data_IF_380692812377
#
_entry.id   IF_380692812377
#
_cell.length_a   1.000
_cell.length_b   1.000
_cell.length_c   1.000
_cell.angle_alpha   90.00
_cell.angle_beta   90.00
_cell.angle_gamma   90.00
#
_symmetry.space_group_name_H-M   'P 1'
#
loop_
_entity.id
_entity.type
_entity.pdbx_description
1 polymer ?
#
# COMPACT_ATOMS: atom_id res chain seq x y z
N UNK A 1 -37.16 -14.40 -31.33
CA UNK A 1 -38.06 -14.18 -30.04
C UNK A 1 -37.19 -14.87 -28.46
N UNK A 2 -36.68 -15.85 -28.63
CA UNK A 2 -36.49 -15.97 -27.17
C UNK A 2 -34.71 -15.53 -26.85
N UNK A 3 -34.05 -15.73 -28.37
CA UNK A 3 -32.52 -14.92 -28.26
C UNK A 3 -32.89 -13.32 -27.67
N UNK A 4 -33.93 -12.50 -28.69
CA UNK A 4 -33.78 -11.46 -28.84
C UNK A 4 -34.48 -10.61 -26.94
N UNK A 5 -35.19 -11.78 -26.38
CA UNK A 5 -35.69 -11.35 -25.06
C UNK A 5 -34.40 -11.79 -23.85
N UNK A 6 -33.72 -12.71 -24.43
CA UNK A 6 -32.16 -12.87 -23.51
C UNK A 6 -31.22 -11.75 -23.96
N UNK A 7 -30.58 -11.52 -25.14
CA UNK A 7 -30.26 -10.27 -25.09
C UNK A 7 -30.84 -9.12 -24.39
N UNK A 8 -31.77 -8.87 -24.29
CA UNK A 8 -33.07 -7.67 -23.23
C UNK A 8 -32.04 -7.77 -22.19
N UNK A 9 -32.50 -8.99 -21.69
CA UNK A 9 -32.14 -9.26 -20.24
C UNK A 9 -30.58 -8.91 -19.63
N UNK A 10 -29.82 -9.40 -20.34
CA UNK A 10 -28.53 -9.45 -20.50
C UNK A 10 -27.92 -7.83 -20.27
N UNK A 11 -28.67 -6.63 -21.13
CA UNK A 11 -28.42 -5.58 -21.11
C UNK A 11 -28.90 -4.62 -20.60
N UNK A 12 -29.66 -5.32 -19.52
CA UNK A 12 -30.42 -4.77 -18.19
C UNK A 12 -29.61 -4.78 -17.03
N UNK A 13 -28.86 -6.12 -17.03
CA UNK A 13 -28.56 -6.58 -15.77
C UNK A 13 -27.30 -5.00 -15.40
N UNK A 14 -26.92 -4.71 -14.50
CA UNK A 14 -26.40 -3.37 -13.66
C UNK A 14 -25.05 -4.28 -12.95
N UNK A 15 -23.86 -4.08 -14.08
CA UNK A 15 -22.84 -4.50 -13.82
C UNK A 15 -21.51 -3.51 -14.53
N UNK A 16 -20.35 -4.00 -14.35
CA UNK A 16 -19.28 -3.47 -15.28
C UNK A 16 -19.17 -3.47 -16.99
N UNK A 17 -19.41 -4.52 -17.02
CA UNK A 17 -20.28 -5.02 -18.57
C UNK A 17 -21.15 -3.98 -19.41
N UNK A 18 -21.66 -3.57 -18.53
CA UNK A 18 -23.17 -3.18 -18.96
C UNK A 18 -23.61 -1.40 -18.97
N UNK A 19 -22.01 -0.99 -17.81
CA UNK A 19 -22.57 0.43 -17.88
C UNK A 19 -21.59 1.49 -18.61
N UNK A 20 -21.29 1.06 -19.73
CA UNK A 20 -20.87 1.53 -20.93
C UNK A 20 -19.41 2.56 -20.74
N UNK A 21 -18.53 1.20 -20.28
CA UNK A 21 -17.02 1.25 -20.04
C UNK A 21 -16.34 0.83 -21.17
N UNK A 22 -15.57 1.66 -22.00
CA UNK A 22 -15.18 1.66 -23.40
C UNK A 22 -13.74 1.24 -22.85
N UNK A 23 -13.15 -0.07 -23.73
CA UNK A 23 -11.56 -0.94 -24.31
C UNK A 23 -11.05 0.31 -24.29
N UNK A 24 -11.09 1.36 -25.60
CA UNK A 24 -10.51 2.22 -26.07
C UNK A 24 -10.66 3.64 -25.01
N UNK A 25 -10.81 3.68 -23.91
CA UNK A 25 -10.66 4.46 -22.71
C UNK A 25 -9.33 4.06 -21.86
N UNK A 26 -8.74 2.48 -22.15
CA UNK A 26 -7.79 2.50 -21.19
C UNK A 26 -6.71 2.25 -21.94
N UNK A 27 -5.35 3.06 -21.29
CA UNK A 27 -3.93 2.95 -22.09
C UNK A 27 -3.39 1.84 -21.93
N UNK A 28 -3.61 1.33 -20.84
CA UNK A 28 -2.83 0.02 -20.66
C UNK A 28 -3.42 -0.94 -19.71
N UNK A 29 -3.99 -1.94 -19.90
CA UNK A 29 -4.48 -3.27 -19.23
C UNK A 29 -3.82 -3.97 -18.26
N UNK A 30 -2.93 -3.84 -18.86
CA UNK A 30 -2.01 -5.13 -17.82
C UNK A 30 -1.36 -4.14 -16.31
N UNK A 31 -0.77 -2.81 -16.95
CA UNK A 31 -0.98 -1.83 -15.80
C UNK A 31 -1.68 -1.99 -14.64
N UNK A 32 -3.40 -1.94 -15.39
CA UNK A 32 -4.42 -1.56 -14.75
C UNK A 32 -4.16 -2.74 -13.83
N UNK A 33 -4.46 -4.08 -14.36
CA UNK A 33 -4.72 -5.60 -13.48
C UNK A 33 -3.12 -5.44 -12.30
N UNK A 34 -2.19 -4.75 -12.57
CA UNK A 34 -1.08 -5.29 -11.93
C UNK A 34 -1.44 -4.51 -10.46
N UNK A 35 -1.98 -2.91 -10.67
CA UNK A 35 -1.85 -1.98 -9.96
C UNK A 35 -3.07 -2.43 -9.23
N UNK A 36 -4.03 -2.58 -9.94
CA UNK A 36 -5.43 -3.41 -8.85
C UNK A 36 -5.02 -4.71 -7.99
N UNK A 37 -4.12 -5.47 -8.18
CA UNK A 37 -3.70 -6.47 -7.79
C UNK A 37 -2.91 -6.20 -7.18
N UNK A 38 -2.40 -5.29 -6.80
CA UNK A 38 -1.32 -4.69 -5.64
C UNK A 38 -2.09 -4.30 -4.61
N UNK A 39 -3.42 -2.97 -4.91
CA UNK A 39 -4.74 -2.43 -4.30
C UNK A 39 -5.46 -3.88 -3.51
N UNK A 40 -5.46 -4.43 -3.88
CA UNK A 40 -6.20 -5.71 -3.51
C UNK A 40 -5.54 -6.15 -1.91
N UNK A 41 -3.71 -6.52 -2.51
CA UNK A 41 -3.10 -6.57 -1.01
C UNK A 41 -2.79 -5.87 -0.31
N UNK A 42 -3.10 -4.86 -0.77
CA UNK A 42 -2.99 -3.97 0.36
C UNK A 42 -4.39 -3.16 1.52
N UNK A 43 -5.22 -3.41 0.61
CA UNK A 43 -6.65 -2.22 1.49
C UNK A 43 -7.33 -3.26 2.18
N UNK A 44 -8.55 -2.27 2.86
CA UNK A 44 -9.46 -3.29 4.11
C UNK A 44 -10.09 -4.39 2.94
N UNK A 45 -10.50 -5.01 3.57
CA UNK A 45 -11.37 -5.91 2.89
C UNK A 45 -12.96 -5.41 2.32
N UNK A 46 -13.76 -4.33 2.51
CA UNK A 46 -14.52 -3.80 2.00
C UNK A 46 -14.34 -2.84 0.80
N UNK A 47 -13.48 -3.07 0.15
CA UNK A 47 -12.78 -2.45 -1.14
C UNK A 47 -12.63 -3.91 -2.35
N UNK A 48 -12.59 -5.00 -1.47
CA UNK A 48 -11.54 -5.78 -2.08
C UNK A 48 -13.04 -6.24 -3.29
N UNK A 49 -14.08 -7.10 -3.16
CA UNK A 49 -15.06 -7.25 -4.11
C UNK A 49 -15.45 -5.47 -5.49
N UNK A 50 -15.17 -4.97 -5.32
CA UNK A 50 -15.31 -3.76 -5.89
C UNK A 50 -13.57 -4.05 -7.10
N UNK A 51 -12.46 -4.12 -6.23
CA UNK A 51 -11.28 -4.55 -7.22
C UNK A 51 -11.46 -5.43 -8.30
N UNK A 52 -11.64 -6.38 -7.45
CA UNK A 52 -11.95 -7.84 -8.17
C UNK A 52 -13.19 -7.49 -9.21
N UNK A 53 -14.15 -6.84 -9.21
CA UNK A 53 -14.64 -6.89 -10.63
C UNK A 53 -14.36 -5.72 -11.11
N UNK A 54 -13.63 -5.40 -11.07
CA UNK A 54 -12.43 -4.54 -12.38
C UNK A 54 -11.74 -5.32 -13.00
N UNK A 55 -10.85 -6.31 -12.01
CA UNK A 55 -9.93 -7.45 -12.42
C UNK A 55 -10.68 -7.97 -13.31
N UNK A 56 -11.97 -8.66 -12.98
CA UNK A 56 -12.62 -9.27 -13.69
C UNK A 56 -12.83 -9.06 -15.01
N UNK A 57 -13.82 -7.52 -15.34
CA UNK A 57 -14.03 -6.80 -16.52
C UNK A 57 -12.96 -6.34 -17.08
N UNK A 58 -11.59 -6.56 -16.72
CA UNK A 58 -9.76 -5.98 -17.56
C UNK A 58 -9.86 -7.83 -18.42
N UNK A 59 -9.95 -8.60 -17.36
CA UNK A 59 -9.46 -9.74 -18.22
C UNK A 59 -10.22 -10.51 -18.94
N UNK A 60 -11.06 -9.93 -18.85
CA UNK A 60 -12.43 -10.26 -20.10
C UNK A 60 -11.95 -9.42 -21.36
N UNK A 61 -11.72 -7.84 -20.88
CA UNK A 61 -10.99 -7.10 -22.10
C UNK A 61 -10.24 -7.56 -22.98
N UNK A 62 -8.94 -8.29 -22.38
CA UNK A 62 -7.90 -8.90 -22.68
C UNK A 62 -8.41 -10.39 -23.11
N UNK A 63 -9.30 -10.98 -23.44
CA UNK A 63 -9.96 -12.47 -23.79
C UNK A 63 -9.55 -13.33 -22.29
N UNK A 64 -9.56 -13.34 -21.44
CA UNK A 64 -9.28 -14.01 -20.57
C UNK A 64 -10.64 -14.47 -19.64
N UNK A 65 -11.24 -15.08 -20.16
CA UNK A 65 -12.91 -15.02 -19.42
C UNK A 65 -12.70 -16.08 -17.84
N UNK A 66 -11.62 -17.16 -17.95
CA UNK A 66 -11.74 -17.85 -17.18
C UNK A 66 -11.26 -17.16 -16.16
N UNK A 67 -10.23 -16.36 -16.28
CA UNK A 67 -9.89 -15.39 -14.93
C UNK A 67 -10.73 -14.29 -14.46
N UNK A 68 -11.66 -14.06 -15.52
CA UNK A 68 -12.32 -13.49 -15.20
C UNK A 68 -13.83 -13.78 -14.52
N UNK A 69 -13.87 -14.80 -14.34
CA UNK A 69 -14.57 -15.53 -13.97
C UNK A 69 -14.23 -15.99 -12.57
N UNK A 70 -12.90 -16.21 -12.20
CA UNK A 70 -12.33 -16.30 -11.32
C UNK A 70 -12.03 -15.56 -9.88
N UNK A 71 -11.90 -14.18 -10.87
CA UNK A 71 -11.84 -12.76 -10.26
C UNK A 71 -13.60 -12.40 -9.31
N UNK A 72 -14.57 -13.12 -10.41
CA UNK A 72 -16.16 -12.57 -9.99
C UNK A 72 -16.03 -13.44 -8.69
N UNK A 73 -16.00 -14.58 -8.72
CA UNK A 73 -15.99 -15.98 -7.50
C UNK A 73 -15.14 -15.46 -6.06
N UNK A 74 -13.92 -14.96 -5.90
CA UNK A 74 -13.39 -13.85 -5.44
C UNK A 74 -14.03 -12.52 -4.45
N UNK A 75 -14.86 -11.91 -6.01
CA UNK A 75 -15.63 -10.55 -5.18
C UNK A 75 -16.73 -10.87 -4.83
N UNK A 76 -17.32 -12.42 -4.66
CA UNK A 76 -18.56 -12.58 -3.72
C UNK A 76 -18.03 -13.44 -2.59
N UNK A 77 -16.55 -13.90 -2.45
CA UNK A 77 -16.13 -14.52 -1.11
C UNK A 77 -15.64 -12.99 -0.21
N UNK A 78 -15.76 -12.40 -0.98
CA UNK A 78 -14.90 -10.75 -0.13
C UNK A 78 -16.24 -10.43 0.40
N UNK A 79 -17.33 -10.45 -0.33
CA UNK A 79 -18.24 -9.81 0.00
C UNK A 79 -19.44 -10.67 1.47
N UNK A 80 -19.10 -11.58 1.52
CA UNK A 80 -19.40 -13.34 2.37
C UNK A 80 -18.36 -12.44 3.60
N UNK A 81 -16.99 -12.23 3.25
CA UNK A 81 -16.06 -12.03 4.36
C UNK A 81 -16.45 -10.80 5.34
N UNK A 82 -16.74 -9.65 4.36
CA UNK A 82 -17.27 -8.28 4.73
C UNK A 82 -18.24 -8.29 5.19
N UNK A 83 -19.31 -9.63 5.67
CA UNK A 83 -20.90 -9.52 5.84
C UNK A 83 -21.49 -8.83 5.56
N UNK A 84 -21.82 -8.57 3.96
CA UNK A 84 -22.15 -7.56 3.50
C UNK A 84 -23.91 -8.07 3.22
N UNK A 85 -24.71 -7.41 2.87
CA UNK A 85 -26.05 -7.69 2.88
C UNK A 85 -26.53 -8.27 1.50
N UNK A 86 -27.28 -8.82 1.30
CA UNK A 86 -27.50 -9.45 0.09
C UNK A 86 -27.88 -8.71 -1.09
N UNK A 87 -28.35 -7.57 -0.80
CA UNK A 87 -28.52 -6.11 -1.73
C UNK A 87 -27.29 -5.76 -2.43
N UNK A 88 -26.28 -5.90 -1.49
CA UNK A 88 -24.27 -5.99 -2.00
C UNK A 88 -24.08 -6.98 -3.04
N UNK A 89 -24.72 -7.74 -3.36
CA UNK A 89 -24.47 -9.09 -4.29
C UNK A 89 -24.81 -9.02 -5.66
N UNK A 90 -25.67 -8.03 -5.95
CA UNK A 90 -26.40 -7.83 -7.09
C UNK A 90 -25.81 -7.55 -8.07
N UNK A 91 -24.61 -6.57 -8.21
CA UNK A 91 -23.54 -6.54 -9.28
C UNK A 91 -22.55 -7.92 -9.53
N UNK A 92 -21.92 -8.19 -8.32
CA UNK A 92 -21.43 -9.66 -8.49
C UNK A 92 -22.51 -10.74 -9.35
N UNK A 93 -23.29 -11.40 -8.41
CA UNK A 93 -24.35 -11.93 -9.53
C UNK A 93 -24.62 -11.41 -10.79
N UNK A 94 -24.99 -10.14 -10.90
CA UNK A 94 -25.50 -9.85 -12.36
C UNK A 94 -24.18 -9.96 -13.21
N UNK A 95 -23.03 -9.59 -13.02
CA UNK A 95 -21.79 -9.89 -13.37
C UNK A 95 -21.65 -11.16 -13.85
N UNK A 96 -21.39 -12.14 -12.80
CA UNK A 96 -21.26 -13.72 -13.25
C UNK A 96 -22.58 -14.14 -14.12
N UNK A 97 -23.48 -13.57 -13.92
CA UNK A 97 -24.55 -14.14 -15.32
C UNK A 97 -24.12 -13.96 -16.55
N UNK A 98 -24.02 -12.70 -16.54
CA UNK A 98 -23.54 -11.59 -18.16
C UNK A 98 -21.75 -12.39 -18.65
N UNK A 99 -21.11 -12.85 -17.53
CA UNK A 99 -19.78 -13.94 -17.79
C UNK A 99 -20.23 -15.16 -18.14
N UNK A 100 -20.94 -15.98 -17.60
CA UNK A 100 -21.49 -17.06 -18.26
C UNK A 100 -22.42 -16.89 -19.21
N UNK A 101 -23.47 -16.60 -19.85
CA UNK A 101 -24.10 -15.92 -20.93
C UNK A 101 -22.69 -16.06 -21.81
N UNK A 102 -21.84 -15.06 -21.95
CA UNK A 102 -20.73 -14.83 -23.04
C UNK A 102 -20.15 -16.13 -23.09
N UNK A 103 -19.77 -16.87 -22.02
CA UNK A 103 -19.32 -18.25 -22.02
C UNK A 103 -20.15 -19.18 -22.61
N UNK A 104 -21.64 -19.31 -22.92
CA UNK A 104 -22.48 -20.35 -23.31
C UNK A 104 -23.18 -21.23 -22.45
N UNK A 105 -22.39 -20.26 -21.00
CA UNK A 105 -22.52 -21.39 -20.04
C UNK A 105 -24.27 -21.22 -19.30
N UNK A 106 -25.32 -21.62 -20.01
CA UNK A 106 -26.71 -21.41 -19.70
C UNK A 106 -26.72 -22.09 -18.18
N UNK A 107 -26.70 -23.04 -17.65
CA UNK A 107 -27.60 -23.25 -16.50
C UNK A 107 -26.60 -22.45 -15.36
N UNK A 108 -25.39 -21.92 -15.13
CA UNK A 108 -24.90 -20.93 -14.68
C UNK A 108 -25.62 -19.55 -14.66
N UNK A 109 -25.59 -19.24 -16.06
CA UNK A 109 -26.57 -17.81 -16.56
C UNK A 109 -27.67 -17.61 -15.66
N UNK A 110 -28.94 -18.48 -16.16
CA UNK A 110 -29.79 -19.13 -15.75
C UNK A 110 -29.72 -18.79 -13.70
N UNK A 111 -29.14 -19.57 -13.14
CA UNK A 111 -28.52 -20.03 -11.77
C UNK A 111 -28.33 -18.00 -11.31
N UNK A 112 -27.09 -17.47 -11.64
CA UNK A 112 -27.34 -16.10 -11.16
C UNK A 112 -28.20 -15.39 -11.47
N UNK A 113 -28.88 -15.59 -12.44
CA UNK A 113 -30.07 -14.38 -13.23
C UNK A 113 -31.57 -14.75 -11.91
N UNK A 114 -31.62 -15.87 -11.64
CA UNK A 114 -32.57 -16.02 -10.33
C UNK A 114 -31.83 -15.39 -8.92
N UNK A 115 -30.33 -15.27 -8.78
CA UNK A 115 -29.82 -15.23 -7.56
C UNK A 115 -30.11 -13.53 -7.23
N UNK A 116 -30.10 -12.84 -8.77
CA UNK A 116 -30.52 -11.28 -8.75
C UNK A 116 -32.06 -11.18 -8.53
N UNK A 117 -32.30 -11.63 -9.05
CA UNK A 117 -34.31 -11.75 -8.79
C UNK A 117 -34.94 -11.97 -7.55
N UNK A 118 -33.69 -13.05 -6.75
CA UNK A 118 -34.20 -13.41 -4.92
C UNK A 118 -34.28 -12.34 -4.43
N UNK A 119 -33.23 -11.92 -4.93
CA UNK A 119 -32.83 -10.07 -3.29
C UNK A 119 -34.30 -9.53 -3.39
N UNK A 120 -34.78 -9.69 -2.30
CA UNK A 120 -35.74 -8.49 -1.59
C UNK A 120 -35.91 -7.25 -1.27
N UNK A 121 -34.38 -7.02 -1.23
CA UNK A 121 -34.09 -5.56 -0.52
C UNK A 121 -34.33 -4.79 -1.86
N UNK A 122 -34.38 -3.58 -1.67
CA UNK A 122 -33.96 -2.79 -2.81
C UNK A 122 -32.35 -2.29 -2.73
N UNK A 123 -31.68 -3.01 -4.16
CA UNK A 123 -30.76 -3.38 -4.85
C UNK A 123 -30.08 -1.52 -5.27
N UNK A 124 -31.14 -0.83 -5.87
CA UNK A 124 -30.34 0.65 -5.88
C UNK A 124 -29.21 1.25 -5.53
N UNK A 125 -29.39 1.61 -4.76
CA UNK A 125 -28.14 1.99 -3.76
C UNK A 125 -27.15 1.26 -4.00
N UNK A 126 -27.37 0.02 -3.46
CA UNK A 126 -25.83 -1.08 -3.64
C UNK A 126 -25.46 -0.93 -4.95
N UNK A 127 -26.06 -0.86 -6.24
CA UNK A 127 -25.81 -0.79 -7.81
C UNK A 127 -25.08 0.52 -7.69
N UNK A 128 -25.99 1.88 -7.73
CA UNK A 128 -25.16 3.03 -7.38
C UNK A 128 -24.20 3.51 -6.97
N UNK A 129 -23.94 2.37 -5.61
CA UNK A 129 -22.69 2.79 -5.04
C UNK A 129 -21.54 1.74 -5.50
N UNK A 130 -21.70 0.91 -5.95
CA UNK A 130 -20.48 0.05 -6.50
C UNK A 130 -20.22 0.61 -7.95
N UNK A 131 -21.38 1.02 -8.28
CA UNK A 131 -20.81 1.94 -9.66
C UNK A 131 -20.10 2.99 -9.44
N UNK A 132 -20.25 3.85 -7.89
CA UNK A 132 -19.47 5.27 -7.70
C UNK A 132 -17.98 4.60 -7.45
N UNK A 133 -17.98 3.62 -6.61
CA UNK A 133 -16.76 2.92 -6.45
C UNK A 133 -15.72 1.79 -7.86
N UNK A 134 -16.69 1.63 -8.55
CA UNK A 134 -16.15 0.92 -9.80
C UNK A 134 -14.84 1.81 -10.77
N UNK A 135 -15.95 3.24 -11.31
CA UNK A 135 -15.95 4.44 -12.30
C UNK A 135 -14.50 5.19 -11.16
N UNK A 136 -14.79 5.12 -9.96
CA UNK A 136 -13.47 5.72 -9.16
C UNK A 136 -12.63 5.64 -9.25
N UNK A 137 -12.17 4.25 -9.65
CA UNK A 137 -11.04 3.38 -9.26
C UNK A 137 -10.55 2.92 -11.28
N UNK A 138 -11.55 3.35 -12.04
CA UNK A 138 -10.98 2.85 -13.31
C UNK A 138 -10.12 4.22 -13.99
N UNK A 139 -10.48 5.56 -13.09
CA UNK A 139 -9.34 6.48 -13.30
C UNK A 139 -10.09 7.83 -13.57
N UNK A 140 -9.47 8.93 -13.81
CA UNK A 140 -10.21 10.31 -13.68
C UNK A 140 -11.46 10.49 -15.19
N UNK A 141 -11.20 10.26 -16.19
CA UNK A 141 -12.30 9.71 -17.01
C UNK A 141 -13.67 9.84 -16.77
N UNK A 142 -13.66 9.13 -15.77
CA UNK A 142 -15.03 8.41 -14.81
C UNK A 142 -15.22 9.15 -13.58
N UNK A 143 -14.84 10.37 -13.33
CA UNK A 143 -15.07 10.61 -11.89
C UNK A 143 -16.40 11.54 -11.69
N UNK A 144 -17.20 11.98 -13.07
CA UNK A 144 -17.91 12.66 -12.89
C UNK A 144 -19.41 11.43 -12.97
N UNK A 145 -19.28 10.93 -13.75
CA UNK A 145 -20.10 9.53 -13.68
C UNK A 145 -19.96 8.84 -12.00
N UNK A 146 -19.41 8.79 -11.53
CA UNK A 146 -18.74 8.01 -10.30
C UNK A 146 -19.67 9.20 -9.02
N UNK A 147 -19.24 10.57 -9.06
CA UNK A 147 -20.17 11.50 -8.67
C UNK A 147 -21.68 11.45 -8.13
N UNK A 148 -22.42 11.18 -9.95
CA UNK A 148 -23.55 11.31 -9.81
C UNK A 148 -24.03 9.98 -9.51
N UNK A 149 -23.56 8.94 -9.40
CA UNK A 149 -23.44 7.31 -9.04
C UNK A 149 -23.81 7.48 -7.31
N UNK A 150 -22.69 7.71 -7.02
CA UNK A 150 -22.71 8.57 -5.52
C UNK A 150 -23.91 9.05 -4.92
N UNK A 151 -24.48 10.75 -5.93
CA UNK A 151 -25.33 11.09 -5.46
C UNK A 151 -26.81 10.34 -5.35
N UNK A 152 -27.09 9.46 -6.41
CA UNK A 152 -27.87 9.04 -6.36
C UNK A 152 -28.43 7.73 -5.11
N UNK A 153 -27.34 7.33 -4.82
CA UNK A 153 -26.89 6.36 -3.94
C UNK A 153 -27.55 7.21 -2.53
N UNK A 154 -27.00 7.95 -1.94
CA UNK A 154 -27.43 8.75 -1.06
C UNK A 154 -28.36 9.60 -1.14
N UNK A 155 -29.19 9.87 -2.50
CA UNK A 155 -30.42 9.72 -2.47
C UNK A 155 -31.52 8.76 -1.43
N UNK A 156 -31.30 7.79 -1.85
CA UNK A 156 -32.03 6.53 -1.45
C UNK A 156 -31.24 6.23 -0.06
N UNK A 157 -30.78 6.60 1.01
CA UNK A 157 -29.38 5.70 2.11
C UNK A 157 -28.71 7.35 1.98
N UNK A 158 -29.04 8.34 2.84
CA UNK A 158 -28.46 9.42 3.34
C UNK A 158 -27.01 9.51 4.04
N UNK A 159 -27.34 8.49 4.84
CA UNK A 159 -26.21 8.17 6.18
C UNK A 159 -25.64 6.95 5.80
N UNK A 160 -25.43 6.09 4.74
CA UNK A 160 -24.96 5.06 4.49
C UNK A 160 -23.50 5.58 4.28
N UNK A 161 -22.52 5.33 5.06
CA UNK A 161 -20.94 5.27 5.48
C UNK A 161 -20.37 5.04 4.28
N UNK A 162 -20.45 4.19 3.14
CA UNK A 162 -19.43 3.65 1.86
C UNK A 162 -20.07 5.06 1.09
N UNK A 163 -21.23 5.37 0.98
CA UNK A 163 -21.64 6.25 -0.15
C UNK A 163 -20.92 7.79 0.02
N UNK A 164 -21.30 7.90 1.31
CA UNK A 164 -20.93 8.97 2.25
C UNK A 164 -19.74 9.64 1.86
N UNK A 165 -18.62 8.10 1.85
CA UNK A 165 -17.10 8.17 2.03
C UNK A 165 -16.94 8.58 0.19
N UNK A 166 -17.55 7.41 -0.68
CA UNK A 166 -17.12 7.19 -1.79
C UNK A 166 -17.29 8.83 -2.41
N UNK A 167 -18.21 8.85 -2.11
CA UNK A 167 -18.63 10.53 -2.91
C UNK A 167 -17.69 12.19 -2.08
N UNK A 168 -17.50 11.70 -0.80
CA UNK A 168 -16.32 12.63 -0.53
C UNK A 168 -14.95 12.48 -1.44
N UNK A 169 -14.61 11.32 -1.28
CA UNK A 169 -13.12 10.52 -2.15
C UNK A 169 -13.70 11.29 -3.69
N UNK A 170 -14.09 11.28 -4.36
CA UNK A 170 -14.54 11.52 -5.77
C UNK A 170 -14.43 12.95 -5.99
N UNK A 171 -14.92 13.99 -5.10
CA UNK A 171 -15.17 15.17 -5.05
C UNK A 171 -13.56 15.66 -4.76
N UNK A 172 -12.68 14.82 -3.63
CA UNK A 172 -11.41 15.28 -3.37
C UNK A 172 -10.47 15.24 -4.54
N UNK A 173 -10.55 14.15 -5.29
CA UNK A 173 -10.04 13.11 -6.33
C UNK A 173 -10.16 14.80 -7.58
N UNK A 174 -11.25 14.93 -7.75
CA UNK A 174 -11.80 15.90 -8.64
C UNK A 174 -10.90 17.40 -8.59
N UNK A 175 -11.62 17.70 -7.08
CA UNK A 175 -10.65 19.41 -6.76
C UNK A 175 -9.27 19.17 -6.61
N UNK A 176 -8.41 17.69 -6.49
CA UNK A 176 -7.14 17.48 -6.74
C UNK A 176 -6.30 17.56 -8.17
N UNK A 177 -7.26 17.29 -9.11
CA UNK A 177 -7.35 17.59 -10.49
C UNK A 177 -7.13 18.75 -11.10
N UNK A 178 -7.99 20.38 -10.51
CA UNK A 178 -8.46 21.10 -10.79
C UNK A 178 -7.02 21.93 -10.35
N UNK A 179 -6.23 22.29 -10.82
CA UNK A 179 -4.94 22.97 -10.81
C UNK A 179 -5.09 24.28 -11.53
N UNK A 180 -6.21 25.21 -11.65
CA UNK A 180 -6.64 26.23 -12.04
C UNK A 180 -6.40 27.34 -10.68
N UNK A 181 -7.10 26.89 -9.80
CA UNK A 181 -6.76 27.48 -8.28
C UNK A 181 -6.91 27.16 -7.51
N UNK A 182 -6.66 27.49 -6.21
CA UNK A 182 -6.19 26.60 -4.88
C UNK A 182 -7.40 26.55 -4.14
N UNK A 183 -8.62 26.19 -4.12
CA UNK A 183 -9.66 25.64 -3.46
C UNK A 183 -9.12 25.94 -1.76
N UNK A 184 -9.99 26.56 -1.37
CA UNK A 184 -10.22 26.58 0.25
C UNK A 184 -10.65 25.97 0.53
N UNK A 185 -10.48 25.21 2.03
CA UNK A 185 -10.94 24.59 2.61
C UNK A 185 -12.68 24.57 2.90
N UNK A 186 -13.19 26.21 3.31
CA UNK A 186 -14.31 26.31 3.35
C UNK A 186 -15.01 26.25 2.08
N UNK A 187 -14.55 26.36 1.07
CA UNK A 187 -15.23 26.15 -0.07
C UNK A 187 -15.24 25.09 -0.49
N UNK A 188 -14.17 23.72 -0.47
CA UNK A 188 -14.29 22.80 -0.65
C UNK A 188 -15.40 21.97 -0.67
N UNK A 189 -16.14 21.19 -1.53
CA UNK A 189 -17.23 20.37 -1.23
C UNK A 189 -16.83 18.84 -0.51
N UNK A 190 -15.56 18.68 -1.49
CA UNK A 190 -15.07 17.51 -0.69
C UNK A 190 -14.70 17.86 0.70
N UNK A 191 -14.43 18.54 1.49
CA UNK A 191 -14.34 19.35 2.79
C UNK A 191 -15.63 18.82 3.77
N UNK A 192 -16.84 19.73 2.91
CA UNK A 192 -17.94 19.41 3.49
C UNK A 192 -18.78 18.68 3.32
N UNK A 193 -18.29 17.05 2.52
CA UNK A 193 -18.79 16.06 2.57
C UNK A 193 -18.19 14.91 3.58
N UNK A 194 -16.52 14.97 3.69
CA UNK A 194 -15.75 14.48 4.56
C UNK A 194 -16.44 15.24 6.13
N UNK A 195 -16.43 16.06 6.12
CA UNK A 195 -17.26 16.72 7.44
C UNK A 195 -18.12 15.86 7.92
N UNK A 196 -19.24 15.87 6.98
CA UNK A 196 -20.85 15.29 7.16
C UNK A 196 -20.29 13.68 7.44
N UNK A 197 -19.21 12.78 6.58
CA UNK A 197 -19.29 11.73 6.81
C UNK A 197 -18.69 11.54 8.33
N UNK A 198 -17.73 12.82 8.98
CA UNK A 198 -17.33 12.53 10.15
C UNK A 198 -18.45 12.52 11.42
N UNK A 199 -19.36 13.42 10.90
CA UNK A 199 -20.10 13.69 11.88
C UNK A 199 -21.49 12.26 11.65
N UNK A 200 -21.63 11.84 10.98
CA UNK A 200 -22.19 10.65 11.21
C UNK A 200 -21.07 9.05 12.12
N UNK A 201 -20.16 9.35 11.62
CA UNK A 201 -19.02 8.30 11.84
C UNK A 201 -17.79 8.35 12.23
N UNK A 202 -17.97 9.03 13.47
CA UNK A 202 -16.72 9.88 13.99
C UNK A 202 -15.42 9.00 14.15
N UNK A 203 -15.34 7.93 14.07
CA UNK A 203 -14.10 7.21 14.24
C UNK A 203 -13.86 6.69 12.69
N UNK A 204 -13.66 7.45 11.67
CA UNK A 204 -13.78 7.13 10.05
C UNK A 204 -12.23 7.22 10.16
N UNK A 205 -10.98 6.49 10.35
CA UNK A 205 -10.24 6.79 9.92
C UNK A 205 -9.94 7.61 8.78
N UNK A 206 -10.15 6.68 7.83
CA UNK A 206 -10.06 7.12 6.32
C UNK A 206 -10.50 8.70 5.58
N UNK A 207 -11.91 9.14 6.29
CA UNK A 207 -12.44 10.60 6.34
C UNK A 207 -11.41 11.50 6.69
N UNK A 208 -11.24 10.99 8.61
CA UNK A 208 -9.95 11.88 8.84
C UNK A 208 -8.71 12.37 8.30
N UNK A 209 -7.68 11.41 7.59
CA UNK A 209 -7.07 11.53 6.73
C UNK A 209 -6.72 12.09 5.63
N UNK A 210 -8.33 12.19 5.02
CA UNK A 210 -8.26 12.87 3.55
C UNK A 210 -8.85 14.39 3.65
N UNK A 211 -9.36 14.73 5.05
CA UNK A 211 -10.13 16.04 5.42
C UNK A 211 -8.57 16.74 5.79
N UNK A 212 -7.91 15.88 6.73
CA UNK A 212 -6.77 16.74 7.39
C UNK A 212 -5.33 17.07 6.17
N UNK A 213 -5.30 16.21 5.11
CA UNK A 213 -4.94 16.44 3.56
C UNK A 213 -5.29 17.78 3.08
N UNK A 214 -6.75 18.64 3.15
CA UNK A 214 -7.04 19.50 3.03
C UNK A 214 -6.57 20.89 3.80
N UNK A 215 -6.34 20.50 4.95
CA UNK A 215 -5.14 21.78 5.75
C UNK A 215 -6.20 22.25 6.14
N UNK A 216 -7.10 21.67 6.74
CA UNK A 216 -7.72 22.32 7.96
C UNK A 216 -7.89 22.33 9.24
N UNK A 217 -7.87 23.85 10.00
CA UNK A 217 -7.63 23.71 11.56
C UNK A 217 -7.04 22.93 12.53
N UNK A 218 -7.85 21.60 12.25
CA UNK A 218 -8.35 20.34 12.79
C UNK A 218 -7.29 19.23 12.59
N UNK A 219 -6.52 19.51 11.54
CA UNK A 219 -6.33 18.49 10.14
C UNK A 219 -4.97 17.80 11.79
N UNK A 220 -3.81 18.46 12.35
CA UNK A 220 -3.09 17.81 13.30
C UNK A 220 -3.90 16.85 14.34
N UNK A 221 -5.05 17.04 14.94
CA UNK A 221 -5.84 16.44 16.09
C UNK A 221 -6.52 14.90 14.73
N UNK A 222 -7.12 15.47 13.46
CA UNK A 222 -7.54 13.93 12.76
C UNK A 222 -6.69 13.53 12.52
N UNK A 223 -5.21 13.95 11.74
CA UNK A 223 -4.21 12.75 12.37
C UNK A 223 -3.68 12.03 13.39
N UNK A 224 -3.75 12.71 14.14
CA UNK A 224 -3.33 11.80 15.15
C UNK A 224 -4.40 10.99 16.05
N UNK A 225 -5.83 11.39 15.79
CA UNK A 225 -6.38 10.49 16.17
C UNK A 225 -6.48 9.07 14.94
N UNK A 226 -6.12 9.48 14.03
CA UNK A 226 -6.46 8.63 12.74
C UNK A 226 -5.33 7.71 13.13
N UNK A 227 -4.00 7.85 13.60
CA UNK A 227 -2.87 7.16 13.44
C UNK A 227 -3.24 6.02 14.79
N UNK A 228 -3.52 6.44 16.18
CA UNK A 228 -4.15 5.78 17.53
C UNK A 228 -5.08 4.69 16.93
N UNK A 229 -6.30 5.22 16.23
CA UNK A 229 -7.16 3.97 15.59
C UNK A 229 -7.04 3.29 14.67
N UNK A 230 -5.86 3.44 13.90
CA UNK A 230 -5.67 2.71 13.03
C UNK A 230 -3.84 2.59 12.42
N UNK A 231 -3.01 2.11 13.50
CA UNK A 231 -1.49 2.24 13.45
C UNK A 231 -0.60 1.93 12.41
N UNK A 232 -1.19 0.73 11.74
CA UNK A 232 -0.79 0.15 11.31
C UNK A 232 -1.80 -0.04 9.24
N UNK A 233 -2.66 0.75 9.52
CA UNK A 233 -3.42 0.94 8.08
C UNK A 233 -2.47 1.66 7.08
N UNK A 234 -2.19 0.70 5.94
CA UNK A 234 -1.32 1.04 4.79
C UNK A 234 -1.91 2.56 4.09
N UNK A 235 -3.43 2.60 4.29
CA UNK A 235 -4.20 3.50 3.08
C UNK A 235 -3.80 4.23 3.97
N UNK A 236 -4.48 4.59 5.05
CA UNK A 236 -4.22 5.51 6.07
C UNK A 236 -2.55 6.54 6.37
N UNK A 237 -1.65 5.13 6.54
CA UNK A 237 -0.11 6.03 6.36
C UNK A 237 -0.09 6.29 5.20
N UNK A 238 -0.67 6.02 4.03
CA UNK A 238 -0.24 7.09 2.67
C UNK A 238 -0.88 8.39 2.63
N UNK A 239 -2.32 8.52 3.23
CA UNK A 239 -2.97 9.84 3.44
C UNK A 239 -2.10 10.91 4.62
N UNK A 240 -1.36 10.11 5.38
CA UNK A 240 -0.54 10.70 6.70
C UNK A 240 0.85 11.40 6.10
N UNK A 241 1.57 10.19 5.18
CA UNK A 241 2.46 10.63 4.50
C UNK A 241 2.17 12.20 3.46
N UNK A 242 1.30 12.03 3.04
CA UNK A 242 0.78 13.09 1.89
C UNK A 242 0.46 14.37 3.15
N UNK A 243 -0.39 14.62 4.37
CA UNK A 243 -0.46 15.64 4.92
C UNK A 243 0.96 16.18 5.65
N UNK A 244 2.27 15.23 5.70
CA UNK A 244 3.24 15.52 6.72
C UNK A 244 4.14 16.52 5.58
N UNK A 245 3.86 16.03 4.31
CA UNK A 245 4.74 16.65 3.18
C UNK A 245 3.93 18.22 2.91
N UNK A 246 3.17 18.23 3.73
CA UNK A 246 2.48 19.66 3.63
C UNK A 246 2.94 20.32 4.53
N UNK A 247 3.27 19.93 5.65
CA UNK A 247 4.32 20.70 6.95
C UNK A 247 5.43 21.07 7.05
N UNK A 248 6.21 21.79 7.72
CA UNK A 248 7.18 21.96 8.14
C UNK A 248 8.13 20.24 8.35
N UNK A 249 9.63 20.48 8.30
CA UNK A 249 10.00 19.51 9.05
C UNK A 249 9.91 19.45 10.28
N UNK A 250 9.85 20.43 11.09
CA UNK A 250 10.12 20.35 12.68
C UNK A 250 8.69 20.50 12.72
N UNK A 251 7.55 20.53 12.44
CA UNK A 251 6.13 20.14 12.55
C UNK A 251 6.12 18.54 12.35
N UNK A 252 6.40 18.08 11.08
CA UNK A 252 6.47 16.92 10.70
C UNK A 252 6.78 15.78 11.98
N UNK A 253 8.50 15.99 12.15
CA UNK A 253 8.92 15.33 13.18
C UNK A 253 8.23 15.21 14.60
N UNK A 254 7.55 16.41 15.39
CA UNK A 254 7.00 16.50 16.15
C UNK A 254 5.89 16.00 16.16
N UNK A 255 5.00 15.73 15.45
CA UNK A 255 3.62 15.27 15.03
C UNK A 255 3.90 13.37 15.42
N UNK A 256 5.25 12.95 14.30
CA UNK A 256 5.22 11.54 14.28
C UNK A 256 5.86 11.48 16.12
N UNK A 257 6.61 12.39 16.21
CA UNK A 257 7.15 12.18 17.93
C UNK A 257 5.87 12.09 18.80
N UNK A 258 4.77 12.70 18.70
CA UNK A 258 3.48 12.72 19.53
C UNK A 258 2.42 11.43 19.14
N UNK A 259 2.83 11.02 18.02
CA UNK A 259 2.18 9.71 17.61
C UNK A 259 2.64 8.62 18.09
N UNK A 260 3.91 8.52 18.06
CA UNK A 260 4.38 7.44 18.62
C UNK A 260 4.31 7.21 20.60
N UNK A 261 4.21 8.43 20.68
CA UNK A 261 3.74 8.32 22.28
C UNK A 261 2.40 7.76 22.61
N UNK A 262 1.65 7.64 21.82
CA UNK A 262 0.33 6.38 21.79
C UNK A 262 0.62 4.70 21.33
N UNK A 263 1.29 5.29 19.79
CA UNK A 263 1.64 4.01 19.03
C UNK A 263 3.05 3.31 18.73
N UNK A 264 3.95 3.52 19.78
CA UNK A 264 5.48 3.13 19.76
C UNK A 264 5.88 1.56 19.32
N UNK A 265 4.88 1.00 18.88
CA UNK A 265 4.75 -0.26 17.87
C UNK A 265 4.98 -0.11 16.32
N UNK A 266 4.60 0.99 16.17
CA UNK A 266 4.65 1.45 14.30
C UNK A 266 5.53 1.24 13.59
N UNK A 267 5.91 0.69 12.99
CA UNK A 267 6.73 0.28 12.33
C UNK A 267 7.06 1.78 11.24
N UNK A 268 6.16 2.02 10.84
CA UNK A 268 5.53 2.66 9.45
C UNK A 268 6.29 4.11 10.75
N UNK A 269 5.61 4.67 11.55
CA UNK A 269 6.01 6.16 12.42
C UNK A 269 7.49 6.42 12.73
N UNK A 270 8.02 4.74 13.14
CA UNK A 270 9.22 4.89 13.29
C UNK A 270 10.51 5.18 12.32
N UNK A 271 10.23 4.43 10.98
CA UNK A 271 10.70 4.89 9.62
C UNK A 271 10.37 6.33 9.25
N UNK A 272 9.41 7.18 9.43
CA UNK A 272 9.45 8.31 8.96
C UNK A 272 10.45 9.18 9.96
N UNK A 273 10.00 8.98 11.29
CA UNK A 273 11.04 9.77 12.03
C UNK A 273 12.08 9.80 11.82
N UNK A 274 12.71 8.36 11.98
CA UNK A 274 14.40 8.46 11.28
C UNK A 274 14.54 8.99 9.73
N UNK A 275 13.52 9.14 8.89
CA UNK A 275 13.55 9.88 7.77
C UNK A 275 13.83 11.61 7.94
N UNK A 276 12.92 12.18 8.59
CA UNK A 276 13.20 13.64 9.36
C UNK A 276 14.35 13.63 9.66
N UNK A 277 14.96 13.03 10.68
CA UNK A 277 16.39 13.22 11.27
C UNK A 277 17.70 13.30 9.76
N UNK A 278 17.36 12.46 9.19
CA UNK A 278 17.98 12.01 8.17
C UNK A 278 18.14 13.52 7.13
N UNK A 279 16.64 14.01 6.58
CA UNK A 279 16.90 15.47 6.20
C UNK A 279 17.57 16.23 7.25
N UNK A 280 17.45 16.38 8.59
CA UNK A 280 18.10 17.42 9.25
C UNK A 280 19.93 17.12 8.92
N UNK A 281 20.23 16.11 9.13
CA UNK A 281 21.67 15.59 9.48
C UNK A 281 22.70 15.81 7.83
N UNK A 282 21.61 15.49 6.35
CA UNK A 282 22.27 15.77 5.49
C UNK A 282 21.88 17.28 5.34
N UNK A 283 21.05 17.73 5.53
CA UNK A 283 21.59 19.54 5.38
C UNK A 283 22.72 20.14 6.00
N UNK A 284 22.66 19.76 7.33
CA UNK A 284 23.98 19.96 8.06
C UNK A 284 25.41 19.51 8.11
N UNK A 285 25.23 18.56 7.05
CA UNK A 285 26.53 17.93 6.66
C UNK A 285 26.62 18.90 5.07
N UNK A 286 25.38 18.89 4.49
CA UNK A 286 25.65 20.17 2.77
C UNK A 286 26.24 21.15 3.49
N UNK A 287 25.91 21.93 4.71
CA UNK A 287 26.34 23.54 4.44
C UNK A 287 28.45 23.55 5.59
N UNK A 288 28.43 22.08 5.37
CA UNK A 288 29.72 22.28 5.88
C UNK A 288 29.76 21.61 7.95
N UNK A 289 29.05 21.83 7.99
CA UNK A 289 28.06 21.93 10.33
C UNK A 289 28.21 20.26 10.40
N UNK A 290 29.42 19.43 9.97
CA UNK A 290 28.98 18.23 9.93
C UNK A 290 29.30 17.57 11.91
N UNK A 291 29.69 18.60 12.02
CA UNK A 291 29.91 18.16 14.07
C UNK A 291 28.63 18.54 14.67
N UNK A 292 27.75 19.21 14.70
CA UNK A 292 26.61 19.57 14.57
C UNK A 292 25.49 18.20 14.13
N UNK A 293 25.75 17.33 13.23
CA UNK A 293 24.71 16.51 12.65
C UNK A 293 25.06 15.04 13.57
N UNK A 294 25.82 15.08 14.10
CA UNK A 294 26.27 14.03 14.75
C UNK A 294 24.84 13.68 16.11
N UNK A 295 24.49 14.58 16.28
CA UNK A 295 23.21 14.33 17.22
C UNK A 295 21.62 13.55 16.71
N UNK A 296 21.91 14.14 15.67
CA UNK A 296 20.59 13.77 14.51
C UNK A 296 20.78 12.49 13.75
N UNK A 297 21.71 11.94 13.49
CA UNK A 297 22.76 10.62 12.92
C UNK A 297 22.24 9.66 13.92
N UNK A 298 22.58 10.09 15.36
CA UNK A 298 22.36 9.41 16.49
C UNK A 298 20.97 8.54 16.13
N UNK A 299 19.80 9.88 16.60
CA UNK A 299 18.21 9.82 16.37
C UNK A 299 17.97 9.14 15.00
N UNK A 300 18.81 9.29 13.80
CA UNK A 300 17.72 8.31 12.76
C UNK A 300 18.08 7.15 12.73
N UNK A 301 19.98 6.46 13.53
CA UNK A 301 19.82 5.29 13.31
C UNK A 301 18.78 4.83 14.45
N UNK A 302 18.56 5.47 15.73
CA UNK A 302 17.65 4.96 16.96
C UNK A 302 15.89 4.23 16.40
N UNK A 303 15.79 5.29 15.28
CA UNK A 303 14.46 5.05 15.04
C UNK A 303 14.62 4.32 13.66
N UNK A 304 15.44 4.31 12.91
CA UNK A 304 15.47 3.54 11.97
C UNK A 304 15.83 1.92 12.32
N UNK A 305 16.41 1.72 12.97
CA UNK A 305 16.84 0.26 14.09
C UNK A 305 15.25 -0.12 14.12
N UNK A 306 15.39 0.45 15.17
CA UNK A 306 13.20 0.22 15.71
C UNK A 306 12.30 -0.10 14.46
N UNK A 307 12.52 0.55 13.32
CA UNK A 307 11.54 0.35 12.13
C UNK A 307 11.97 -1.12 11.58
N UNK A 308 12.96 -1.33 11.58
CA UNK A 308 13.67 -2.55 11.02
C UNK A 308 13.22 -3.56 11.91
N UNK A 309 13.45 -3.87 13.06
CA UNK A 309 13.12 -4.57 14.48
C UNK A 309 11.89 -4.79 14.06
N UNK A 310 10.91 -3.98 13.89
CA UNK A 310 9.27 -3.81 14.08
C UNK A 310 8.74 -4.59 12.71
N UNK A 311 9.86 -4.60 11.46
CA UNK A 311 9.16 -4.83 10.11
C UNK A 311 10.59 -4.96 9.33
N UNK A 312 11.24 -6.17 9.25
CA UNK A 312 12.17 -6.15 9.08
C UNK A 312 12.45 -7.29 7.46
N UNK A 313 11.07 -6.98 6.67
CA UNK A 313 10.69 -6.64 5.27
C UNK A 313 10.73 -5.18 4.87
N UNK A 314 10.65 -4.39 5.16
CA UNK A 314 11.17 -3.37 5.16
C UNK A 314 12.27 -3.04 4.42
N UNK A 315 12.74 -3.00 3.26
CA UNK A 315 13.80 -2.86 2.67
C UNK A 315 14.22 -1.57 2.64
N UNK A 316 13.18 -0.64 2.28
CA UNK A 316 13.83 1.19 2.43
C UNK A 316 14.09 1.08 4.02
N UNK A 317 13.23 0.94 5.28
CA UNK A 317 14.02 1.48 6.40
C UNK A 317 15.32 0.42 7.10
N UNK A 318 15.60 -0.40 6.09
CA UNK A 318 16.97 -1.29 6.18
C UNK A 318 17.91 0.04 4.58
N UNK A 319 17.72 0.23 3.97
CA UNK A 319 18.68 0.99 3.15
C UNK A 319 19.23 2.37 3.88
N UNK A 320 18.02 2.98 4.58
CA UNK A 320 17.93 4.65 5.11
C UNK A 320 19.09 4.00 6.83
N UNK A 321 18.72 2.69 7.06
CA UNK A 321 19.69 2.54 8.56
C UNK A 321 21.14 2.61 8.20
N UNK A 322 21.39 1.76 6.90
CA UNK A 322 23.16 1.63 6.49
C UNK A 322 23.69 2.97 6.13
N UNK A 323 22.81 3.40 5.35
CA UNK A 323 23.63 4.82 5.26
C UNK A 323 23.72 5.91 6.40
N UNK A 324 22.56 5.74 7.43
CA UNK A 324 22.75 6.28 8.32
C UNK A 324 23.73 6.12 9.41
N UNK A 325 24.34 4.59 9.63
CA UNK A 325 25.78 4.23 9.87
C UNK A 325 26.75 4.67 9.48
N UNK A 326 26.78 4.30 7.99
CA UNK A 326 28.27 4.93 7.12
C UNK A 326 28.12 6.40 7.55
N UNK A 327 27.59 7.26 7.99
CA UNK A 327 27.70 8.76 8.02
C UNK A 327 27.84 8.91 9.74
N UNK A 328 27.77 8.00 10.17
CA UNK A 328 28.19 8.31 11.88
C UNK A 328 30.06 7.91 11.90
N UNK A 329 30.55 8.97 12.16
CA UNK A 329 31.82 8.83 11.88
C UNK A 329 32.27 8.43 13.64
N UNK A 330 31.59 8.69 14.66
CA UNK A 330 31.55 8.02 15.60
C UNK A 330 31.44 6.07 15.73
N UNK A 331 31.32 6.05 14.57
CA UNK A 331 31.04 4.49 14.61
C UNK A 331 31.90 3.48 14.79
N UNK A 332 33.49 4.09 15.32
CA UNK A 332 34.08 3.36 15.99
C UNK A 332 33.71 3.08 17.28
N UNK A 333 32.55 3.23 17.39
CA UNK A 333 32.18 2.60 18.73
C UNK A 333 30.29 2.08 18.56
N UNK A 334 30.12 1.74 17.51
CA UNK A 334 28.84 0.67 17.14
C UNK A 334 29.80 -0.76 17.67
N UNK A 335 28.70 -1.26 18.69
CA UNK A 335 29.60 -2.60 19.04
C UNK A 335 29.37 -3.58 17.45
N UNK A 336 30.45 -3.98 17.74
CA UNK A 336 30.66 -5.19 16.01
C UNK A 336 29.52 -5.47 15.87
N UNK A 337 28.29 -6.31 16.90
CA UNK A 337 27.30 -6.97 16.37
C UNK A 337 26.48 -5.92 15.86
N UNK A 338 26.19 -4.54 15.60
CA UNK A 338 25.54 -3.49 15.14
C UNK A 338 26.22 -3.25 13.96
N UNK A 339 27.34 -3.00 13.41
CA UNK A 339 28.21 -3.15 12.32
C UNK A 339 27.96 -3.97 11.63
N UNK A 340 28.42 -5.44 12.25
CA UNK A 340 27.65 -6.94 11.46
C UNK A 340 25.99 -7.01 10.67
N UNK A 341 25.27 -6.20 11.67
CA UNK A 341 23.56 -5.96 10.93
C UNK A 341 23.73 -5.39 10.25
N UNK A 342 24.57 -3.90 10.40
CA UNK A 342 24.58 -2.81 9.09
C UNK A 342 24.74 -3.50 7.50
N UNK A 343 26.08 -3.93 7.37
CA UNK A 343 26.81 -4.60 6.14
C UNK A 343 25.73 -6.12 5.39
N UNK A 344 25.04 -6.55 6.61
CA UNK A 344 24.34 -7.53 6.27
C UNK A 344 23.18 -7.12 5.55
N UNK A 345 22.40 -5.93 5.94
CA UNK A 345 21.42 -5.26 6.02
C UNK A 345 21.78 -4.79 4.72
N UNK A 346 22.58 -3.92 3.95
CA UNK A 346 23.17 -2.93 3.33
C UNK A 346 23.34 -4.24 2.21
N UNK A 347 24.07 -5.44 1.91
CA UNK A 347 24.06 -6.49 1.37
C UNK A 347 22.62 -6.90 0.80
N UNK A 348 21.62 -7.17 1.87
CA UNK A 348 20.26 -7.33 0.97
C UNK A 348 19.76 -6.21 0.04
N UNK A 349 19.77 -4.87 0.90
CA UNK A 349 19.20 -4.41 -0.22
C UNK A 349 20.19 -4.06 -1.77
N UNK A 350 21.24 -4.03 -1.82
CA UNK A 350 22.18 -4.37 -3.32
C UNK A 350 21.58 -5.36 -4.16
N UNK A 351 21.09 -6.34 -3.18
CA UNK A 351 20.87 -7.26 -3.81
C UNK A 351 19.12 -7.16 -4.39
N UNK A 352 18.34 -6.97 -3.69
CA UNK A 352 16.77 -6.91 -3.63
C UNK A 352 16.52 -6.00 -4.72
N UNK A 353 17.13 -4.83 -4.34
CA UNK A 353 16.48 -3.82 -4.86
C UNK A 353 17.51 -3.33 -6.26
N UNK A 354 18.55 -2.75 -6.26
CA UNK A 354 19.69 -2.96 -7.26
C UNK A 354 20.04 -3.62 -8.29
N UNK A 355 19.89 -4.96 -8.15
CA UNK A 355 20.35 -6.45 -8.50
C UNK A 355 21.99 -6.43 -8.40
N UNK A 356 22.64 -5.88 -7.66
CA UNK A 356 23.99 -5.55 -7.41
C UNK A 356 24.83 -6.64 -6.44
N UNK A 357 24.79 -7.94 -7.44
CA UNK A 357 25.22 -8.84 -6.80
C UNK A 357 26.86 -8.48 -6.61
N UNK A 358 27.44 -8.25 -6.97
CA UNK A 358 28.64 -7.89 -6.72
C UNK A 358 29.21 -6.84 -5.37
N UNK A 359 28.50 -5.85 -5.50
CA UNK A 359 28.64 -5.08 -4.59
C UNK A 359 27.65 -5.63 -3.17
N UNK A 360 26.51 -6.35 -3.49
CA UNK A 360 25.73 -7.46 -2.17
C UNK A 360 27.00 -7.97 -1.49
N UNK A 361 27.73 -9.24 -2.28
CA UNK A 361 28.62 -10.01 -1.67
C UNK A 361 29.84 -9.24 -1.23
N UNK A 362 29.98 -8.53 -1.53
CA UNK A 362 31.04 -7.25 -0.85
C UNK A 362 30.93 -7.33 0.31
N UNK A 363 29.80 -6.71 0.74
CA UNK A 363 28.80 -6.55 1.96
C UNK A 363 28.89 -7.34 2.60
N UNK A 364 27.94 -8.51 2.49
CA UNK A 364 27.72 -9.76 3.16
C UNK A 364 29.50 -10.17 3.56
N UNK A 365 30.62 -10.35 2.88
CA UNK A 365 31.71 -10.42 3.61
C UNK A 365 32.45 -9.48 4.61
N UNK A 366 32.03 -8.22 4.78
CA UNK A 366 32.32 -7.34 5.52
C UNK A 366 31.80 -8.08 6.90
N UNK A 367 30.50 -7.61 6.77
CA UNK A 367 29.47 -8.29 7.93
C UNK A 367 30.03 -9.63 8.44
N UNK A 368 30.48 -10.88 7.28
CA UNK A 368 31.53 -11.87 8.04
C UNK A 368 32.74 -11.82 8.54
N UNK A 369 33.49 -11.08 8.65
CA UNK A 369 34.50 -10.63 8.45
C UNK A 369 34.83 -10.10 10.35
N UNK A 370 33.57 -9.49 10.84
CA UNK A 370 33.09 -9.33 12.14
C UNK A 370 33.06 -10.14 12.94
N UNK A 371 33.80 -10.55 13.80
CA UNK A 371 34.01 -11.93 15.12
C UNK A 371 32.82 -11.59 16.15
N UNK A 372 31.72 -11.17 15.97
CA UNK A 372 30.69 -11.27 16.74
C UNK A 372 29.97 -12.74 16.54
N UNK A 373 29.65 -13.27 17.55
CA UNK A 373 29.05 -14.90 17.58
C UNK A 373 27.69 -13.69 17.57
N UNK A 374 26.82 -14.25 16.45
CA UNK A 374 25.46 -13.54 15.92
C UNK A 374 24.89 -14.73 15.13
N UNK A 375 23.02 -14.36 15.33
CA UNK A 375 22.74 -15.88 14.15
C UNK A 375 22.36 -14.57 13.03
N UNK A 376 22.71 -13.55 13.22
CA UNK A 376 23.09 -12.82 11.84
C UNK A 376 24.67 -13.29 10.95
N UNK A 377 25.60 -13.79 11.72
CA UNK A 377 26.79 -14.07 10.95
C UNK A 377 26.47 -15.47 10.55
N UNK A 378 26.13 -16.48 11.34
CA UNK A 378 25.24 -17.75 11.17
C UNK A 378 24.53 -17.24 9.32
N UNK A 379 23.91 -16.57 8.95
CA UNK A 379 23.09 -16.26 8.04
C UNK A 379 23.69 -16.18 7.18
N UNK A 380 24.56 -14.76 7.15
CA UNK A 380 25.71 -14.17 6.42
C UNK A 380 26.41 -15.54 5.86
N UNK A 381 26.66 -16.63 6.69
CA UNK A 381 27.85 -17.47 6.12
C UNK A 381 26.60 -18.20 5.03
N UNK A 382 25.80 -18.90 5.50
CA UNK A 382 24.89 -19.62 4.88
C UNK A 382 24.85 -19.02 3.47
N UNK A 383 24.41 -17.64 3.42
CA UNK A 383 24.06 -16.80 2.22
C UNK A 383 25.03 -17.13 1.66
N UNK A 384 26.55 -16.69 2.10
CA UNK A 384 27.74 -16.46 1.13
C UNK A 384 28.12 -17.94 0.05
N UNK A 385 27.81 -19.10 1.72
CA UNK A 385 27.49 -20.74 0.95
C UNK A 385 26.91 -20.87 -0.47
N UNK A 386 25.43 -20.33 -0.40
CA UNK A 386 24.67 -20.44 -1.21
C UNK A 386 24.84 -19.68 -2.95
N UNK A 387 25.36 -18.54 -2.49
CA UNK A 387 25.80 -17.78 -3.50
C UNK A 387 27.20 -18.71 -4.39
N UNK A 388 27.90 -18.97 -3.47
CA UNK A 388 29.31 -19.68 -3.99
C UNK A 388 28.86 -21.10 -4.40
N UNK A 389 28.05 -21.30 -4.51
CA UNK A 389 27.37 -22.90 -5.06
C UNK A 389 26.60 -22.26 -6.40
N UNK A 390 25.54 -21.45 -6.53
CA UNK A 390 24.74 -20.89 -7.31
C UNK A 390 25.76 -20.17 -8.62
N UNK A 391 26.66 -19.24 -8.02
CA UNK A 391 27.28 -18.76 -9.49
C UNK A 391 28.50 -19.64 -9.88
N UNK A 392 29.12 -20.46 -9.17
CA UNK A 392 30.11 -21.89 -9.40
C UNK A 392 31.57 -20.63 -9.91
N UNK A 393 32.60 -21.43 -10.92
CA UNK A 393 33.58 -20.97 -11.54
C UNK A 393 34.37 -20.66 -10.90
N UNK A 394 35.20 -19.03 -10.83
CA UNK A 394 36.25 -17.96 -10.77
C UNK A 394 35.64 -17.76 -9.27
N UNK A 395 34.35 -16.90 -9.18
CA UNK A 395 33.57 -16.21 -8.26
C UNK A 395 33.05 -17.26 -7.11
N UNK A 396 32.52 -18.44 -7.18
CA UNK A 396 32.47 -19.20 -6.56
C UNK A 396 33.54 -19.79 -5.49
N UNK A 397 34.61 -19.75 -5.90
CA UNK A 397 35.98 -20.38 -5.54
C UNK A 397 36.13 -18.89 -4.95
N UNK A 398 35.97 -18.24 -4.97
CA UNK A 398 36.96 -16.59 -4.53
C UNK A 398 36.22 -17.01 -3.53
N UNK A 399 34.93 -17.04 -3.16
CA UNK A 399 33.87 -16.62 -1.92
C UNK A 399 34.29 -17.99 -0.51
N UNK A 400 34.40 -19.38 -1.74
CA UNK A 400 34.74 -20.65 -0.92
C UNK A 400 36.05 -19.68 0.17
N UNK A 401 37.09 -19.87 -0.93
CA UNK A 401 38.29 -19.22 -0.23
C UNK A 401 38.34 -18.51 0.79
N UNK A 402 37.74 -17.16 0.72
CA UNK A 402 37.26 -16.09 1.67
C UNK A 402 36.89 -16.17 2.83
N UNK A 403 35.51 -17.29 3.00
CA UNK A 403 34.97 -17.98 3.77
C UNK A 403 36.18 -19.40 5.02
N UNK A 404 36.87 -19.74 4.10
CA UNK A 404 38.09 -20.49 4.54
C UNK A 404 38.99 -19.75 5.24
N UNK A 405 39.32 -18.52 4.86
CA UNK A 405 40.31 -18.00 5.52
C UNK A 405 40.29 -16.71 6.83
N UNK A 406 38.51 -16.89 6.30
CA UNK A 406 38.27 -16.09 7.93
C UNK A 406 37.61 -16.70 8.57
N UNK A 407 37.34 -17.91 8.91
CA UNK A 407 37.73 -18.71 9.85
C UNK A 407 38.99 -19.32 10.15
N UNK A 408 39.79 -19.77 9.57
CA UNK A 408 41.46 -20.13 10.07
C UNK A 408 41.24 -18.66 10.93
N UNK A 409 41.64 -17.51 10.67
CA UNK A 409 41.55 -16.07 11.05
C UNK A 409 41.54 -15.94 12.79
N UNK A 410 40.20 -16.47 12.76
CA UNK A 410 39.29 -16.85 14.21
C UNK A 410 39.58 -17.83 14.82
N UNK A 411 40.23 -18.92 14.24
CA UNK A 411 41.07 -19.95 14.88
C UNK A 411 42.80 -19.67 16.18
N UNK A 412 43.25 -18.67 14.73
CA UNK A 412 44.57 -18.29 15.45
C UNK A 412 44.11 -17.28 16.59
N UNK A 413 43.43 -16.31 16.52
CA UNK A 413 42.72 -15.27 17.48
C UNK A 413 42.12 -16.15 18.87
N UNK A 414 41.59 -17.56 18.87
CA UNK A 414 41.22 -17.99 19.89
C UNK A 414 42.77 -18.76 20.36
N UNK A 415 43.61 -18.88 19.87
CA UNK A 415 45.14 -19.50 20.49
C UNK A 415 45.97 -18.48 21.00
N UNK A 416 45.26 -17.49 20.92
CA UNK A 416 46.51 -16.18 21.68
C UNK A 416 46.45 -15.97 22.39
N UNK A 417 44.84 -15.55 23.43
CA UNK A 417 44.13 -15.78 24.13
C UNK A 417 44.13 -16.59 25.21
#
# INVERSE_FOLDING_TARGET
KSDETDLFIMKELECLFTWGVEKSDMKDLDTLLKNHLHRVSVSPIRYHATYFHILAFVSHLKGDDEAALDYLHKAEDALKKDKRDEADFVVTYSSLAWIHNHLGNQENKEFYLNQVKSIRQDTRPAVHGEKGWSLMKMGPKYYERAKESFEKALEIKPEHQSYNMGYGVVLYRMEDLDTEYEIQPEDSAAVKQLKKTLALYPDFTEAMTLLAVKKTQESRELVLKALSLSPNDKNINDYVVNYLKKCSPEESLEMIKSALVQTPTSAFLNHKAGLCYKEKYVQLIMSGRRDEAAADVKECIRFLSEAVRLDPSNTYAMMNLAEAYAEDHQAYQLREKDKQHCHFIYGKFLFFKWNDEDRSVEQYKEAYKIHVYSEERKKVRKLLENIAETKGGQKGKAIKAFLTSAEAALLVNRTQD
#
